data_IF_758132481387
#
_entry.id   IF_758132481387
#
_cell.length_a   1.000
_cell.length_b   1.000
_cell.length_c   1.000
_cell.angle_alpha   90.00
_cell.angle_beta   90.00
_cell.angle_gamma   90.00
#
_symmetry.space_group_name_H-M   'P 1'
#
loop_
_entity.id
_entity.type
_entity.pdbx_description
1 polymer ?
#
# COMPACT_ATOMS: atom_id res chain seq x y z
N UNK A 1 -11.70 -30.28 -17.37
CA UNK A 1 -11.90 -29.46 -15.89
C UNK A 1 -10.24 -29.09 -15.23
N UNK A 2 -9.01 -29.44 -15.83
CA UNK A 2 -7.81 -29.29 -15.21
C UNK A 2 -7.52 -27.85 -15.46
N UNK A 3 -8.18 -27.11 -15.91
CA UNK A 3 -7.36 -25.23 -16.75
C UNK A 3 -9.05 -24.89 -15.66
N UNK A 4 -10.06 -25.10 -15.02
CA UNK A 4 -10.52 -24.52 -14.34
C UNK A 4 -10.43 -24.21 -12.69
N UNK A 5 -9.72 -24.90 -12.67
CA UNK A 5 -8.98 -25.33 -11.14
C UNK A 5 -7.84 -24.31 -11.30
N UNK A 6 -7.03 -24.22 -12.39
CA UNK A 6 -5.65 -24.30 -12.66
C UNK A 6 -5.81 -22.20 -12.48
N UNK A 7 -6.67 -21.22 -12.89
CA UNK A 7 -6.64 -20.14 -12.92
C UNK A 7 -7.25 -19.63 -11.79
N UNK A 8 -8.06 -20.82 -10.70
CA UNK A 8 -8.55 -20.18 -9.31
C UNK A 8 -7.07 -19.95 -8.70
N UNK A 9 -5.94 -21.05 -8.43
CA UNK A 9 -4.98 -21.04 -7.90
C UNK A 9 -3.98 -20.21 -8.67
N UNK A 10 -4.01 -19.33 -9.10
CA UNK A 10 -3.07 -18.48 -9.90
C UNK A 10 -3.91 -16.80 -9.29
N UNK A 11 -5.27 -17.04 -9.44
CA UNK A 11 -6.24 -16.29 -8.64
C UNK A 11 -5.18 -16.36 -6.82
N UNK A 12 -5.49 -16.82 -6.42
CA UNK A 12 -5.33 -17.06 -5.15
C UNK A 12 -4.02 -16.93 -4.94
N UNK A 13 -2.91 -17.35 -5.38
CA UNK A 13 -1.42 -17.12 -5.39
C UNK A 13 -1.49 -15.66 -5.12
N UNK A 14 -2.45 -15.39 -6.13
CA UNK A 14 -1.55 -13.66 -6.08
C UNK A 14 -2.28 -12.59 -5.74
N UNK A 15 -2.84 -13.18 -4.66
CA UNK A 15 -4.01 -12.55 -3.98
C UNK A 15 -3.21 -12.46 -2.34
N UNK A 16 -2.77 -13.80 -2.23
CA UNK A 16 -1.62 -14.10 -1.22
C UNK A 16 -0.64 -13.12 -0.87
N UNK A 17 0.29 -13.67 -2.19
CA UNK A 17 1.26 -12.33 -2.40
C UNK A 17 1.25 -11.13 -1.97
N UNK A 18 -0.05 -10.67 -2.95
CA UNK A 18 -0.26 -9.00 -2.31
C UNK A 18 -0.94 -8.85 -0.94
N UNK A 19 -1.35 -10.02 0.03
CA UNK A 19 -1.38 -9.63 1.35
C UNK A 19 -0.44 -9.74 2.08
N UNK A 20 0.71 -10.36 1.35
CA UNK A 20 2.03 -10.27 2.45
C UNK A 20 2.86 -8.95 2.08
N UNK A 21 2.61 -8.46 0.64
CA UNK A 21 3.20 -7.15 0.51
C UNK A 21 2.63 -6.15 0.81
N UNK A 22 1.25 -6.33 1.26
CA UNK A 22 0.29 -5.13 2.15
C UNK A 22 1.42 -5.23 3.63
N UNK A 23 1.24 -6.19 4.22
CA UNK A 23 1.76 -6.22 5.12
C UNK A 23 3.29 -6.17 5.51
N UNK A 24 4.09 -6.41 4.54
CA UNK A 24 5.51 -5.74 4.48
C UNK A 24 5.55 -4.08 4.24
N UNK A 25 4.99 -3.52 3.83
CA UNK A 25 4.88 -2.29 3.79
C UNK A 25 3.87 -1.40 4.84
N UNK A 26 3.24 -1.59 5.68
CA UNK A 26 2.32 -1.81 6.85
C UNK A 26 3.47 -1.83 7.62
N UNK A 27 4.55 -3.20 7.90
CA UNK A 27 5.57 -3.05 8.52
C UNK A 27 6.61 -1.72 8.70
N UNK A 28 7.08 -1.63 7.65
CA UNK A 28 7.58 -0.62 6.93
C UNK A 28 7.06 0.89 7.20
N UNK A 29 6.00 1.26 7.32
CA UNK A 29 4.97 2.25 7.76
C UNK A 29 5.05 2.50 9.14
N UNK A 30 5.33 1.58 9.81
CA UNK A 30 5.35 1.48 11.30
C UNK A 30 6.70 1.91 11.99
N UNK A 31 7.42 1.42 11.56
CA UNK A 31 8.79 1.58 11.50
C UNK A 31 9.27 3.09 11.51
N UNK A 32 8.77 3.60 9.98
CA UNK A 32 9.00 5.05 9.73
C UNK A 32 8.11 5.97 10.66
N UNK A 33 6.97 5.67 10.98
CA UNK A 33 6.02 6.13 12.55
C UNK A 33 6.79 6.94 13.43
N UNK A 34 7.47 5.28 13.88
CA UNK A 34 7.88 5.06 15.49
C UNK A 34 9.43 6.24 14.94
N UNK A 35 10.15 6.45 14.02
CA UNK A 35 11.08 7.09 13.94
C UNK A 35 10.84 8.87 14.07
N UNK A 36 9.66 9.46 13.68
CA UNK A 36 8.83 10.27 13.71
C UNK A 36 8.24 10.51 15.06
N UNK A 37 8.38 10.02 16.12
CA UNK A 37 7.67 10.44 17.10
C UNK A 37 8.77 11.36 17.83
N UNK A 38 9.92 11.59 17.89
CA UNK A 38 10.98 12.33 17.96
C UNK A 38 10.56 13.90 17.58
N UNK A 39 10.25 15.24 18.29
CA UNK A 39 10.77 15.79 17.78
C UNK A 39 12.10 16.23 16.69
N UNK A 40 12.15 17.45 15.67
CA UNK A 40 13.21 17.46 14.73
C UNK A 40 13.97 19.09 15.36
N UNK A 41 15.03 19.34 15.12
CA UNK A 41 16.02 20.45 15.61
C UNK A 41 16.87 20.47 14.94
N UNK A 42 16.89 22.02 14.71
CA UNK A 42 17.86 22.30 14.09
C UNK A 42 19.48 22.10 14.35
N UNK A 43 19.79 21.78 15.45
CA UNK A 43 20.84 21.89 16.55
C UNK A 43 21.47 20.49 16.20
N UNK A 44 20.49 19.29 15.77
CA UNK A 44 20.71 18.12 15.95
C UNK A 44 20.84 17.60 14.29
N UNK A 45 21.23 18.13 13.45
CA UNK A 45 20.63 18.69 11.91
C UNK A 45 21.55 17.08 11.70
N UNK A 46 22.80 16.82 12.04
CA UNK A 46 23.80 16.16 11.62
C UNK A 46 23.01 14.58 11.73
N UNK A 47 22.15 14.30 13.24
CA UNK A 47 21.50 12.98 13.32
C UNK A 47 19.86 13.33 12.58
N UNK A 48 19.66 13.86 12.39
CA UNK A 48 18.58 13.67 11.59
C UNK A 48 18.89 13.58 10.10
N UNK A 49 19.64 14.37 9.42
CA UNK A 49 20.20 13.40 8.05
C UNK A 49 20.65 12.31 8.16
N UNK A 50 21.36 11.66 9.11
CA UNK A 50 21.56 9.98 9.04
C UNK A 50 20.27 9.53 8.99
N UNK A 51 19.26 9.92 9.77
CA UNK A 51 17.76 9.12 10.21
C UNK A 51 17.09 9.37 8.94
N UNK A 52 17.47 10.79 7.93
CA UNK A 52 16.57 10.86 6.55
C UNK A 52 16.84 9.49 5.85
N UNK A 53 18.01 9.58 5.43
CA UNK A 53 18.59 8.69 4.16
C UNK A 53 17.85 6.69 4.69
N UNK A 54 18.14 7.03 6.19
CA UNK A 54 17.48 4.81 6.50
C UNK A 54 15.84 5.31 6.38
N UNK A 55 15.72 6.38 6.46
CA UNK A 55 13.87 6.56 6.47
C UNK A 55 13.46 6.41 5.33
N UNK A 56 14.16 7.13 4.26
CA UNK A 56 13.62 7.38 2.69
C UNK A 56 13.64 6.39 1.67
N UNK A 57 14.85 5.07 2.42
CA UNK A 57 15.12 3.91 1.79
C UNK A 57 13.95 3.26 2.26
N UNK A 58 13.06 3.36 3.46
CA UNK A 58 12.42 2.33 3.55
C UNK A 58 10.66 3.01 3.14
N UNK A 59 10.45 4.23 2.84
CA UNK A 59 9.44 4.96 2.52
C UNK A 59 9.47 4.24 1.10
N UNK A 60 10.44 4.49 0.50
CA UNK A 60 10.35 3.64 -1.38
C UNK A 60 9.64 2.34 -1.22
N UNK A 61 10.65 1.71 0.07
CA UNK A 61 10.54 0.09 -0.27
C UNK A 61 9.22 -0.28 0.35
N UNK A 62 8.56 0.48 0.95
CA UNK A 62 6.76 0.61 1.24
C UNK A 62 6.54 0.81 0.15
N UNK A 63 6.77 2.09 -0.49
CA UNK A 63 5.70 2.70 -1.31
C UNK A 63 5.54 1.37 -2.44
N UNK A 64 7.37 1.12 -2.51
CA UNK A 64 7.16 0.14 -3.96
C UNK A 64 6.02 -1.60 -3.57
N UNK A 65 6.33 -1.62 -2.39
CA UNK A 65 5.56 -2.68 -1.77
C UNK A 65 3.92 -2.79 -2.08
N UNK A 66 3.58 -1.60 -1.71
CA UNK A 66 1.70 -0.96 -2.28
C UNK A 66 1.87 -1.16 -3.60
N UNK A 67 2.38 -0.69 -4.24
CA UNK A 67 2.54 -0.60 -5.68
C UNK A 67 2.63 -2.38 -6.83
N UNK A 68 2.94 -2.95 -5.96
CA UNK A 68 3.63 -4.53 -6.64
C UNK A 68 1.85 -5.15 -5.98
N UNK A 69 1.47 -4.85 -4.23
CA UNK A 69 0.52 -5.12 -4.16
C UNK A 69 -1.08 -5.00 -4.89
N UNK A 70 -0.79 -3.79 -5.21
CA UNK A 70 -1.55 -3.49 -6.19
C UNK A 70 -1.92 -3.70 -7.91
N UNK A 71 -0.57 -4.21 -7.96
CA UNK A 71 -0.52 -4.71 -9.54
C UNK A 71 -1.41 -6.41 -9.00
N UNK A 72 -0.37 -6.98 -8.42
CA UNK A 72 -0.90 -8.44 -8.37
C UNK A 72 -2.18 -8.29 -7.78
N UNK A 73 -3.14 -7.31 -7.28
CA UNK A 73 -4.51 -7.37 -7.36
C UNK A 73 -5.17 -7.58 -8.66
N UNK A 74 -4.49 -6.43 -9.12
CA UNK A 74 -5.06 -6.44 -10.76
C UNK A 74 -5.02 -7.11 -11.56
N UNK A 75 -3.69 -7.81 -11.66
CA UNK A 75 -3.88 -9.17 -12.20
C UNK A 75 -4.55 -10.46 -11.67
N UNK A 76 -4.49 -10.24 -10.37
CA UNK A 76 -5.83 -11.47 -9.70
C UNK A 76 -7.24 -11.42 -10.91
N UNK A 77 -7.74 -10.20 -10.30
CA UNK A 77 -8.70 -9.80 -11.32
C UNK A 77 -9.22 -10.04 -12.82
N UNK A 78 -7.84 -10.07 -13.43
CA UNK A 78 -7.82 -9.92 -15.04
C UNK A 78 -7.68 -11.48 -15.14
N UNK A 79 -6.90 -12.45 -14.58
CA UNK A 79 -6.96 -13.83 -14.64
C UNK A 79 -8.22 -14.20 -14.17
N UNK A 80 -9.12 -13.72 -12.99
CA UNK A 80 -10.16 -14.17 -12.71
C UNK A 80 -11.46 -13.83 -14.05
N UNK A 81 -11.38 -13.05 -14.46
CA UNK A 81 -12.51 -13.13 -15.43
C UNK A 81 -12.29 -13.18 -16.87
N UNK A 82 -11.05 -13.78 -17.02
CA UNK A 82 -10.88 -14.73 -18.40
C UNK A 82 -11.31 -16.10 -17.90
N UNK A 83 -10.44 -16.68 -16.32
CA UNK A 83 -10.83 -18.11 -16.33
C UNK A 83 -12.57 -17.97 -16.21
N UNK A 84 -13.46 -17.54 -15.83
CA UNK A 84 -14.58 -17.39 -15.97
C UNK A 84 -15.51 -17.55 -16.70
N UNK A 85 -15.10 -16.64 -17.85
CA UNK A 85 -15.19 -16.33 -19.04
C UNK A 85 -15.83 -18.11 -20.05
N UNK A 86 -16.94 -17.79 -20.56
CA UNK A 86 -17.23 -19.04 -21.22
C UNK A 86 -16.19 -19.68 -22.15
N UNK A 87 -15.59 -18.32 -22.91
CA UNK A 87 -14.40 -18.33 -23.84
C UNK A 87 -13.23 -17.67 -23.90
N UNK A 88 -12.38 -18.27 -23.17
CA UNK A 88 -10.97 -17.59 -22.63
C UNK A 88 -10.71 -16.59 -23.87
N UNK A 89 -10.68 -16.70 -24.79
CA UNK A 89 -10.47 -15.37 -26.03
C UNK A 89 -10.94 -14.13 -25.68
N UNK A 90 -12.27 -14.52 -25.16
CA UNK A 90 -13.39 -13.46 -25.19
C UNK A 90 -13.84 -13.18 -23.24
N UNK A 91 -12.85 -12.46 -22.48
CA UNK A 91 -12.82 -12.50 -21.27
C UNK A 91 -13.81 -11.31 -20.54
N UNK A 92 -14.34 -11.52 -19.43
CA UNK A 92 -15.61 -10.41 -18.96
C UNK A 92 -14.83 -9.41 -18.85
N UNK A 93 -15.68 -8.33 -19.17
CA UNK A 93 -14.63 -6.63 -18.67
C UNK A 93 -14.91 -6.64 -17.43
N UNK A 94 -16.11 -6.59 -16.46
CA UNK A 94 -16.42 -6.01 -15.48
C UNK A 94 -16.87 -7.08 -14.80
N UNK A 95 -16.73 -7.26 -13.04
CA UNK A 95 -17.13 -8.08 -12.31
C UNK A 95 -18.86 -8.13 -12.05
N UNK A 96 -19.65 -7.07 -12.59
CA UNK A 96 -21.17 -7.42 -12.77
C UNK A 96 -21.48 -8.43 -13.54
N UNK A 97 -20.48 -9.16 -14.18
CA UNK A 97 -20.66 -10.24 -15.53
C UNK A 97 -20.56 -11.66 -14.85
N UNK A 98 -19.81 -11.58 -13.49
CA UNK A 98 -19.67 -12.57 -13.22
C UNK A 98 -21.17 -12.99 -12.38
N UNK A 99 -21.74 -14.08 -12.59
CA UNK A 99 -23.51 -14.30 -12.19
C UNK A 99 -23.53 -14.84 -10.62
N UNK A 100 -23.93 -14.30 -9.85
CA UNK A 100 -24.30 -14.22 -8.32
C UNK A 100 -24.68 -15.59 -8.07
N UNK A 101 -25.44 -16.01 -8.78
CA UNK A 101 -26.38 -16.98 -8.71
C UNK A 101 -24.87 -18.53 -8.83
N UNK A 102 -24.16 -18.76 -9.68
CA UNK A 102 -23.21 -19.88 -10.23
C UNK A 102 -21.65 -19.25 -9.24
N UNK A 103 -21.38 -18.28 -9.26
CA UNK A 103 -19.84 -17.72 -8.58
C UNK A 103 -20.16 -16.53 -7.60
N UNK A 104 -20.99 -16.93 -6.43
CA UNK A 104 -20.69 -15.63 -5.34
C UNK A 104 -19.77 -15.27 -4.78
N UNK A 105 -18.84 -16.63 -4.49
CA UNK A 105 -17.71 -16.22 -3.43
C UNK A 105 -16.27 -15.61 -4.38
N UNK A 106 -16.54 -16.26 -5.45
CA UNK A 106 -15.12 -15.88 -6.73
C UNK A 106 -16.15 -14.21 -6.58
N UNK A 107 -17.06 -13.52 -7.10
CA UNK A 107 -17.72 -12.32 -7.10
C UNK A 107 -17.24 -11.05 -5.90
N UNK A 108 -17.79 -11.72 -4.69
CA UNK A 108 -17.49 -11.10 -3.39
C UNK A 108 -15.47 -11.06 -3.41
N UNK A 109 -15.29 -11.97 -3.68
CA UNK A 109 -13.00 -11.91 -3.94
C UNK A 109 -12.91 -10.82 -4.32
N UNK A 110 -13.38 -10.90 -5.77
CA UNK A 110 -13.10 -9.85 -6.56
C UNK A 110 -13.81 -8.58 -6.06
N UNK A 111 -14.24 -8.20 -5.31
CA UNK A 111 -15.38 -7.00 -5.32
C UNK A 111 -14.32 -6.56 -4.19
N UNK A 112 -13.58 -6.96 -2.99
CA UNK A 112 -12.98 -6.77 -1.74
C UNK A 112 -11.11 -6.66 -2.54
N UNK A 113 -10.87 -7.79 -3.57
CA UNK A 113 -9.69 -7.26 -4.21
C UNK A 113 -9.47 -5.76 -5.04
N UNK A 114 -10.77 -5.29 -5.52
CA UNK A 114 -10.73 -4.11 -5.70
C UNK A 114 -10.78 -2.90 -4.77
N UNK A 115 -11.52 -3.30 -3.71
CA UNK A 115 -11.53 -2.24 -2.95
C UNK A 115 -9.86 -1.84 -2.14
N UNK A 116 -9.20 -3.19 -2.11
CA UNK A 116 -7.68 -3.36 -1.83
C UNK A 116 -7.09 -2.65 -2.01
N UNK A 117 -7.31 -2.68 -3.90
CA UNK A 117 -6.15 -2.02 -4.87
C UNK A 117 -6.15 -0.73 -4.49
N UNK A 118 -7.70 -0.14 -4.26
CA UNK A 118 -7.82 1.37 -4.23
C UNK A 118 -7.08 1.82 -2.92
N UNK A 119 -7.22 0.58 -1.80
CA UNK A 119 -6.55 1.76 -0.21
C UNK A 119 -4.47 1.14 -0.29
N UNK A 120 -4.45 0.16 -1.30
CA UNK A 120 -3.36 0.22 -1.72
C UNK A 120 -2.28 1.22 -2.45
N UNK A 121 -3.42 1.58 -3.53
CA UNK A 121 -3.17 3.30 -4.53
C UNK A 121 -3.06 4.48 -3.19
N UNK A 122 -4.22 4.84 -2.36
CA UNK A 122 -4.03 5.84 -1.76
C UNK A 122 -3.28 5.56 -0.70
N UNK A 123 -2.28 4.30 -0.14
CA UNK A 123 -1.47 4.52 0.87
C UNK A 123 -0.17 4.72 0.32
N UNK A 124 -0.02 4.34 -1.00
CA UNK A 124 1.07 4.69 -1.73
C UNK A 124 0.82 6.65 -1.86
N UNK A 125 -0.16 7.17 -1.84
CA UNK A 125 -0.13 8.15 -2.25
C UNK A 125 -0.19 9.15 -1.06
N UNK A 126 -0.49 8.47 0.02
CA UNK A 126 0.02 8.83 1.45
C UNK A 126 1.39 9.18 1.71
N UNK A 127 2.03 8.16 1.35
CA UNK A 127 3.84 7.84 1.78
C UNK A 127 4.36 8.89 0.41
N UNK A 128 4.00 9.15 -0.68
CA UNK A 128 4.35 10.33 -1.23
C UNK A 128 4.67 11.42 -0.99
N UNK A 129 2.82 11.59 -0.15
CA UNK A 129 2.79 13.26 0.28
C UNK A 129 3.84 13.48 1.72
N UNK A 130 3.89 12.11 2.63
CA UNK A 130 4.69 12.46 3.85
C UNK A 130 6.21 12.55 3.68
N UNK A 131 6.56 11.92 2.42
CA UNK A 131 7.95 12.40 1.76
C UNK A 131 8.37 13.50 1.04
N UNK A 132 7.27 14.24 0.75
CA UNK A 132 7.37 15.54 1.10
C UNK A 132 7.39 16.53 1.59
N UNK A 133 6.62 15.98 2.57
CA UNK A 133 6.77 16.96 3.99
C UNK A 133 8.32 16.59 4.68
N UNK A 134 8.46 15.17 4.84
CA UNK A 134 10.30 15.03 5.20
C UNK A 134 10.86 15.70 4.22
N UNK A 135 11.03 15.59 2.91
CA UNK A 135 12.14 16.37 2.16
C UNK A 135 12.35 18.01 2.68
N UNK A 136 11.05 18.83 2.52
CA UNK A 136 11.05 19.95 3.13
C UNK A 136 11.64 20.18 4.57
N UNK A 137 11.36 19.15 5.54
CA UNK A 137 12.03 19.29 6.55
C UNK A 137 13.38 19.07 7.01
N UNK A 138 14.37 18.14 5.87
CA UNK A 138 15.47 18.04 5.33
C UNK A 138 16.24 19.56 5.01
N UNK A 139 15.25 19.83 3.85
CA UNK A 139 15.86 21.08 3.37
C UNK A 139 15.80 22.29 4.41
N UNK A 140 15.31 22.09 5.74
CA UNK A 140 15.09 23.49 6.66
C UNK A 140 16.33 22.98 7.79
N UNK A 141 16.76 21.78 7.92
CA UNK A 141 17.95 22.01 8.06
C UNK A 141 19.38 22.73 7.74
N UNK A 142 18.92 22.91 6.84
CA UNK A 142 20.04 24.15 6.42
C UNK A 142 20.23 25.24 6.88
N UNK A 143 18.97 25.73 7.72
CA UNK A 143 19.15 26.96 7.80
C UNK A 143 18.83 26.97 9.17
N UNK A 144 20.06 27.16 10.08
CA UNK A 144 19.87 26.74 11.19
C UNK A 144 19.72 28.17 12.23
N UNK A 145 19.95 28.66 11.50
CA UNK A 145 19.86 30.74 11.86
C UNK A 145 18.81 31.73 11.58
N UNK A 146 17.78 30.82 10.85
CA UNK A 146 16.31 30.93 10.85
C UNK A 146 15.17 31.17 12.09
N UNK A 147 14.62 32.23 12.29
CA UNK A 147 13.73 32.00 13.25
C UNK A 147 12.66 31.51 13.35
N UNK A 148 12.53 30.64 14.47
CA UNK A 148 11.52 30.00 14.70
C UNK A 148 11.63 28.72 13.66
N UNK A 149 12.78 28.35 13.11
CA UNK A 149 13.00 27.25 12.06
C UNK A 149 12.71 25.36 12.61
N UNK A 150 12.65 25.62 13.99
CA UNK A 150 12.73 24.32 15.18
C UNK A 150 10.64 24.58 15.06
N UNK A 151 10.17 25.27 14.94
CA UNK A 151 8.43 25.41 14.87
C UNK A 151 7.95 24.67 13.39
N UNK A 152 8.54 25.14 12.21
CA UNK A 152 8.49 24.70 10.79
C UNK A 152 8.86 23.26 10.64
N UNK A 153 10.20 22.89 11.41
CA UNK A 153 11.02 21.54 11.43
C UNK A 153 9.35 20.52 12.35
N UNK A 154 9.22 20.75 13.25
CA UNK A 154 7.98 20.37 14.62
C UNK A 154 6.54 19.90 13.01
N UNK A 155 6.43 20.95 12.94
CA UNK A 155 5.25 21.21 11.83
C UNK A 155 5.20 20.09 10.58
N UNK A 156 6.46 20.29 10.02
CA UNK A 156 6.60 19.45 8.55
C UNK A 156 6.47 17.68 9.37
N UNK A 157 7.54 17.50 10.13
CA UNK A 157 7.29 15.98 11.17
C UNK A 157 5.89 15.85 11.31
N UNK A 158 4.95 16.95 12.06
CA UNK A 158 3.89 16.31 12.23
C UNK A 158 2.83 15.63 10.85
N UNK A 159 2.99 16.89 10.12
CA UNK A 159 2.20 16.14 8.67
C UNK A 159 2.97 15.08 8.42
N UNK A 160 4.18 14.91 8.13
CA UNK A 160 4.82 13.64 7.46
C UNK A 160 4.61 12.43 8.43
N UNK A 161 4.21 12.68 9.80
CA UNK A 161 3.88 11.25 10.23
C UNK A 161 2.48 11.16 10.76
N UNK A 162 1.97 12.13 10.30
CA UNK A 162 -0.09 11.83 10.07
C UNK A 162 0.26 11.07 8.78
N UNK A 163 0.31 11.72 7.41
CA UNK A 163 0.81 10.68 6.22
C UNK A 163 1.03 9.53 6.49
N UNK A 164 1.70 9.22 7.06
CA UNK A 164 2.91 7.45 7.18
C UNK A 164 1.44 6.94 8.32
N UNK A 165 1.45 7.58 8.91
CA UNK A 165 0.16 6.59 9.75
C UNK A 165 -1.08 6.11 9.22
N UNK A 166 -1.63 7.47 8.37
CA UNK A 166 -2.83 7.31 7.20
C UNK A 166 -2.40 5.85 6.51
N UNK A 167 -0.87 5.86 5.81
CA UNK A 167 -0.87 5.00 4.86
C UNK A 167 -0.63 3.72 5.41
N UNK A 168 -0.01 3.62 6.49
CA UNK A 168 -0.20 2.15 7.87
C UNK A 168 -1.44 1.51 7.83
N UNK A 169 -2.72 2.69 8.13
CA UNK A 169 -3.82 1.84 8.62
C UNK A 169 -4.44 1.77 7.05
N UNK A 170 -4.27 2.32 5.93
CA UNK A 170 -4.43 2.15 4.80
C UNK A 170 -3.88 0.72 4.36
N UNK A 171 -2.89 0.25 4.32
CA UNK A 171 -1.80 -0.90 4.41
C UNK A 171 -2.70 -1.96 5.24
N UNK A 172 -3.30 -1.93 6.36
CA UNK A 172 -3.42 -2.49 7.36
C UNK A 172 -4.92 -3.21 6.54
N UNK A 173 -5.77 -2.06 6.15
CA UNK A 173 -6.97 -2.47 6.01
C UNK A 173 -6.80 -3.37 4.39
N UNK A 174 -5.58 -2.82 3.73
CA UNK A 174 -5.22 -3.58 2.29
C UNK A 174 -5.11 -4.60 2.74
N UNK A 175 -4.50 -5.20 3.76
CA UNK A 175 -4.34 -6.72 4.08
C UNK A 175 -5.22 -7.19 4.60
N UNK A 176 -6.05 -6.76 5.25
CA UNK A 176 -7.35 -7.45 5.72
C UNK A 176 -8.71 -7.66 4.68
N UNK A 177 -8.42 -6.73 3.57
CA UNK A 177 -10.04 -7.38 2.50
C UNK A 177 -9.13 -8.42 1.54
N UNK A 178 -7.74 -8.53 1.47
CA UNK A 178 -7.26 -9.12 0.50
C UNK A 178 -6.95 -10.67 2.06
N UNK A 179 -6.88 -10.52 2.80
CA UNK A 179 -7.18 -12.09 3.51
C UNK A 179 -8.47 -12.50 3.22
N UNK A 180 -9.50 -11.63 3.44
CA UNK A 180 -11.04 -11.97 3.37
C UNK A 180 -10.97 -12.40 2.28
N UNK A 181 -10.60 -11.70 0.86
CA UNK A 181 -10.48 -12.03 -0.44
C UNK A 181 -10.30 -13.99 -0.49
N UNK A 182 -9.20 -14.30 0.27
CA UNK A 182 -8.47 -15.67 -0.02
C UNK A 182 -9.26 -16.64 0.72
N UNK A 183 -9.29 -16.23 1.55
CA UNK A 183 -10.28 -17.33 2.11
C UNK A 183 -11.73 -17.54 1.33
N UNK A 184 -12.45 -16.66 0.30
CA UNK A 184 -13.67 -17.25 -0.54
C UNK A 184 -13.05 -17.81 -1.84
N UNK A 185 -11.62 -17.83 -1.90
CA UNK A 185 -10.90 -17.88 -3.20
C UNK A 185 -10.26 -19.73 -2.37
N UNK A 186 -10.59 -20.24 -1.94
CA UNK A 186 -9.96 -21.33 -1.29
C UNK A 186 -11.86 -22.29 -1.98
#
# INVERSE_FOLDING_TARGET
MAAAEEWRVRVWDRASEAAGRCGHARGLLAAAVGRLAQPMRAADAPVHRVRALVTDDQLVDASSSLAVAASLMAAAKLIALRGVAVNPVDPLLRLEQISMQDEPDLRLALVRLRGATTRAGNACLAVERGRGHLWTAYQLLDFERLPAVDAFLDAERAAAHHEFDDARALAEECAALVRAACHLLR
#
